data_IF_649990381899
#
_entry.id   IF_649990381899
#
_cell.length_a   1.000
_cell.length_b   1.000
_cell.length_c   1.000
_cell.angle_alpha   90.00
_cell.angle_beta   90.00
_cell.angle_gamma   90.00
#
_symmetry.space_group_name_H-M   'P 1'
#
loop_
_entity.id
_entity.type
_entity.pdbx_description
1 polymer ?
#
# COMPACT_ATOMS: atom_id res chain seq x y z
N UNK A 1 -61.71 56.29 14.01
CA UNK A 1 -62.09 55.02 12.74
C UNK A 1 -62.71 53.87 13.14
N UNK A 2 -64.20 54.16 12.94
CA UNK A 2 -64.96 52.61 12.94
C UNK A 2 -63.84 51.53 12.18
N UNK A 3 -64.26 50.11 12.22
CA UNK A 3 -65.38 49.31 12.55
C UNK A 3 -65.33 47.61 12.97
N UNK A 4 -65.80 46.86 13.75
CA UNK A 4 -66.23 45.87 13.15
C UNK A 4 -65.02 44.44 12.68
N UNK A 5 -64.85 43.45 13.42
CA UNK A 5 -65.36 42.69 14.11
C UNK A 5 -66.32 41.25 12.95
N UNK A 6 -65.71 40.14 13.13
CA UNK A 6 -66.60 39.26 12.30
C UNK A 6 -66.04 37.45 13.20
N UNK A 7 -67.28 37.27 13.60
CA UNK A 7 -67.66 35.92 13.91
C UNK A 7 -66.92 35.07 12.47
N UNK A 8 -66.85 33.48 12.77
CA UNK A 8 -67.16 32.64 13.74
C UNK A 8 -67.11 31.40 13.12
N UNK A 9 -66.93 30.48 14.06
CA UNK A 9 -67.75 28.95 13.59
C UNK A 9 -66.13 27.96 13.47
N UNK A 10 -66.32 26.85 14.19
CA UNK A 10 -66.86 25.34 13.79
C UNK A 10 -66.57 24.53 15.54
N UNK A 11 -67.29 23.87 15.82
CA UNK A 11 -67.38 22.79 16.81
C UNK A 11 -66.84 21.24 16.00
N UNK A 12 -66.16 20.35 16.98
CA UNK A 12 -66.20 19.06 16.48
C UNK A 12 -65.28 18.32 17.60
N UNK A 13 -65.74 17.55 18.83
CA UNK A 13 -65.75 16.52 18.77
C UNK A 13 -64.32 15.53 19.30
N UNK A 14 -64.84 14.84 20.91
CA UNK A 14 -64.44 13.77 20.59
C UNK A 14 -62.68 12.90 20.80
N UNK A 15 -62.72 12.84 21.85
CA UNK A 15 -61.42 11.70 22.48
C UNK A 15 -61.74 10.61 21.29
N UNK A 16 -60.40 9.91 20.97
CA UNK A 16 -59.86 8.42 21.61
C UNK A 16 -58.90 8.28 22.60
N UNK A 17 -58.53 7.79 23.36
CA UNK A 17 -57.64 7.19 23.91
C UNK A 17 -56.43 6.63 22.95
N UNK A 18 -55.15 6.30 23.54
CA UNK A 18 -54.10 5.69 22.42
C UNK A 18 -52.79 5.75 23.23
N UNK A 19 -52.51 4.70 23.79
CA UNK A 19 -50.95 4.83 24.28
C UNK A 19 -50.08 5.20 24.10
N UNK A 20 -48.95 5.42 24.89
CA UNK A 20 -47.78 6.50 24.53
C UNK A 20 -47.17 4.94 24.23
N UNK A 21 -46.13 5.72 23.86
CA UNK A 21 -44.94 5.24 22.88
C UNK A 21 -43.75 6.61 23.26
N UNK A 22 -43.10 6.78 23.96
CA UNK A 22 -42.04 7.68 23.95
C UNK A 22 -40.82 7.14 23.09
N UNK A 23 -40.85 7.53 22.16
CA UNK A 23 -39.66 7.33 20.85
C UNK A 23 -38.47 9.32 21.02
N UNK A 24 -37.56 8.98 21.53
CA UNK A 24 -37.16 10.35 21.76
C UNK A 24 -36.31 11.09 20.20
N UNK A 25 -37.07 11.72 19.89
CA UNK A 25 -36.51 13.01 18.63
C UNK A 25 -34.83 13.27 18.89
N UNK A 26 -33.83 12.43 18.29
CA UNK A 26 -32.69 13.02 18.44
C UNK A 26 -32.55 14.24 17.12
N UNK A 27 -32.55 15.37 17.88
CA UNK A 27 -32.09 16.34 16.98
C UNK A 27 -30.44 16.14 16.44
N UNK A 28 -29.83 15.74 14.96
CA UNK A 28 -28.66 16.02 14.97
C UNK A 28 -28.61 17.25 14.40
N UNK A 29 -27.73 18.17 15.85
CA UNK A 29 -26.92 19.36 15.76
C UNK A 29 -25.76 19.02 14.40
N UNK A 30 -25.25 19.93 13.66
CA UNK A 30 -23.90 19.99 13.09
C UNK A 30 -23.34 20.29 14.17
N UNK A 31 -22.49 19.59 14.45
CA UNK A 31 -21.44 19.89 15.23
C UNK A 31 -19.99 20.24 14.34
N UNK A 32 -19.34 21.25 14.32
CA UNK A 32 -18.24 21.75 13.13
C UNK A 32 -16.84 21.20 13.24
N UNK A 33 -16.35 20.83 12.37
CA UNK A 33 -14.85 20.24 12.42
C UNK A 33 -14.13 20.47 13.17
N UNK A 34 -13.66 20.18 14.17
CA UNK A 34 -12.83 20.52 15.51
C UNK A 34 -11.52 20.15 14.67
N UNK A 35 -10.63 20.66 14.23
CA UNK A 35 -8.99 20.21 14.31
C UNK A 35 -8.49 19.99 15.78
N UNK A 36 -8.95 18.22 15.94
CA UNK A 36 -8.61 17.65 17.36
C UNK A 36 -6.87 17.29 17.08
N UNK A 37 -6.07 17.46 17.54
CA UNK A 37 -4.80 17.08 17.80
C UNK A 37 -4.73 15.16 17.97
N UNK A 38 -3.55 14.10 17.54
CA UNK A 38 -4.00 12.98 17.65
C UNK A 38 -3.43 12.95 19.10
N UNK A 39 -4.29 12.56 19.83
CA UNK A 39 -4.11 11.62 20.98
C UNK A 39 -3.26 10.45 21.06
N UNK A 40 -2.26 9.63 21.64
CA UNK A 40 -1.71 9.31 22.20
C UNK A 40 -2.83 7.97 22.30
N UNK A 41 -3.05 6.70 21.34
CA UNK A 41 -3.47 5.41 22.38
C UNK A 41 -3.10 4.68 23.09
N UNK A 42 -3.31 4.26 23.82
CA UNK A 42 -2.98 3.23 24.72
C UNK A 42 -2.82 1.75 24.39
N UNK A 43 -3.18 1.41 23.13
CA UNK A 43 -3.46 0.20 22.84
C UNK A 43 -2.89 0.66 21.38
N UNK A 44 -1.03 0.11 21.12
CA UNK A 44 -0.37 0.58 20.28
C UNK A 44 -1.18 -0.13 18.62
N UNK A 45 -1.10 0.68 17.83
CA UNK A 45 -1.41 0.70 16.76
C UNK A 45 -0.24 1.63 15.69
N UNK A 46 0.04 1.05 14.63
CA UNK A 46 0.95 2.10 13.89
C UNK A 46 -0.25 3.09 13.42
N UNK A 47 -0.07 4.56 13.05
CA UNK A 47 -0.78 5.77 12.48
C UNK A 47 -0.87 6.23 11.03
N UNK A 48 0.15 5.55 10.61
CA UNK A 48 0.32 6.37 8.90
C UNK A 48 0.93 4.62 8.66
N UNK A 49 1.28 4.59 7.13
CA UNK A 49 1.31 3.67 5.84
C UNK A 49 3.49 4.02 6.31
N UNK A 50 3.53 4.29 7.05
CA UNK A 50 5.26 4.06 7.34
C UNK A 50 6.27 4.33 6.46
N UNK A 51 6.01 4.69 5.77
CA UNK A 51 7.57 4.83 4.26
C UNK A 51 8.57 5.26 4.67
N UNK A 52 9.93 4.79 4.90
CA UNK A 52 10.63 5.09 4.97
C UNK A 52 11.87 4.77 3.77
N UNK A 53 12.14 5.18 3.31
CA UNK A 53 13.36 5.52 2.33
C UNK A 53 14.78 5.80 2.93
N UNK A 54 15.84 5.64 2.43
CA UNK A 54 17.22 6.29 2.64
C UNK A 54 17.35 8.03 2.24
N UNK A 55 16.66 8.18 0.62
CA UNK A 55 16.82 9.03 -0.20
C UNK A 55 15.08 9.75 -0.35
N UNK A 56 14.72 9.17 0.26
CA UNK A 56 13.57 9.83 -0.06
C UNK A 56 12.45 9.47 1.73
N UNK A 57 11.15 10.73 1.69
CA UNK A 57 9.98 10.69 2.82
C UNK A 57 8.78 10.50 2.22
N UNK A 58 7.81 9.99 3.22
CA UNK A 58 6.78 10.36 2.83
C UNK A 58 5.61 11.44 3.09
N UNK A 59 4.74 11.60 2.63
CA UNK A 59 4.04 12.84 2.54
C UNK A 59 2.20 12.23 2.95
N UNK A 60 1.80 12.16 4.09
CA UNK A 60 -0.08 12.19 3.97
C UNK A 60 -0.30 13.64 3.10
N UNK A 61 -1.41 13.54 2.26
CA UNK A 61 -2.26 13.92 1.70
C UNK A 61 -3.28 13.70 1.45
N UNK A 62 -4.66 14.68 1.29
CA UNK A 62 -6.00 14.65 1.27
C UNK A 62 -6.06 14.83 -0.65
N UNK A 63 -6.95 14.00 -1.47
CA UNK A 63 -7.18 13.92 -2.91
C UNK A 63 -9.03 14.62 -2.46
N UNK A 64 -9.22 15.42 -3.39
CA UNK A 64 -10.35 15.97 -4.04
C UNK A 64 -10.71 15.75 -5.35
N UNK A 65 -11.45 14.80 -5.76
CA UNK A 65 -12.10 15.09 -6.93
C UNK A 65 -13.98 14.55 -7.31
N UNK A 66 -13.69 14.60 -8.68
CA UNK A 66 -14.97 14.19 -9.51
C UNK A 66 -14.87 12.69 -10.18
N UNK A 67 -15.53 11.91 -10.31
CA UNK A 67 -15.45 10.44 -11.06
C UNK A 67 -17.22 10.04 -11.92
N UNK A 68 -17.14 9.96 -12.49
CA UNK A 68 -18.28 9.07 -13.59
C UNK A 68 -18.42 8.22 -14.07
N UNK A 69 -19.29 7.40 -13.71
CA UNK A 69 -19.76 5.99 -14.60
C UNK A 69 -21.43 5.76 -14.62
N UNK A 70 -21.70 5.29 -15.82
CA UNK A 70 -23.04 4.97 -16.19
C UNK A 70 -22.96 3.61 -15.33
N UNK A 71 -23.72 3.76 -14.64
CA UNK A 71 -24.53 2.52 -13.79
C UNK A 71 -24.81 1.17 -14.22
N UNK A 72 -24.25 0.70 -15.16
CA UNK A 72 -24.60 -0.41 -16.24
C UNK A 72 -24.00 -1.70 -15.71
N UNK A 73 -24.08 -2.99 -15.91
CA UNK A 73 -23.63 -4.65 -15.62
C UNK A 73 -23.43 -4.42 -14.42
N UNK A 74 -21.85 -4.31 -14.40
CA UNK A 74 -21.78 -4.98 -12.51
C UNK A 74 -21.40 -3.62 -12.23
N UNK A 75 -21.28 -2.44 -12.98
CA UNK A 75 -21.68 -1.09 -12.07
C UNK A 75 -23.15 -0.19 -11.78
N UNK A 76 -24.35 -1.31 -11.97
CA UNK A 76 -25.43 -0.65 -11.51
C UNK A 76 -25.96 -0.67 -10.07
N UNK A 77 -25.16 -0.96 -9.45
CA UNK A 77 -25.56 -0.50 -8.19
C UNK A 77 -24.51 0.65 -7.09
N UNK A 78 -23.70 1.25 -8.14
CA UNK A 78 -22.45 2.34 -7.53
C UNK A 78 -23.42 3.30 -7.08
N UNK A 79 -24.39 3.72 -6.92
CA UNK A 79 -25.28 4.89 -6.19
C UNK A 79 -24.66 4.40 -4.88
N UNK A 80 -25.12 2.95 -4.82
CA UNK A 80 -25.56 2.24 -3.16
C UNK A 80 -24.54 1.31 -2.49
N UNK A 81 -23.28 0.82 -3.60
CA UNK A 81 -22.37 -0.01 -2.84
C UNK A 81 -20.56 0.95 -2.65
N UNK A 82 -20.68 0.66 -1.74
CA UNK A 82 -19.32 1.63 -0.97
C UNK A 82 -17.95 0.94 -1.71
N UNK A 83 -18.26 -0.33 -1.80
CA UNK A 83 -17.18 -1.09 -2.47
C UNK A 83 -16.84 -0.63 -4.10
N UNK A 84 -17.77 -0.72 -4.60
CA UNK A 84 -17.48 -0.11 -6.03
C UNK A 84 -17.31 1.15 -6.21
N UNK A 85 -18.02 2.00 -5.26
CA UNK A 85 -17.27 3.92 -5.48
C UNK A 85 -15.98 3.77 -5.06
N UNK A 86 -15.57 2.92 -4.19
CA UNK A 86 -14.01 2.50 -3.70
C UNK A 86 -13.32 2.32 -5.08
N UNK A 87 -13.57 1.68 -5.61
CA UNK A 87 -13.18 0.65 -6.89
C UNK A 87 -13.28 1.33 -7.91
N UNK A 88 -13.84 2.18 -8.58
CA UNK A 88 -14.16 3.63 -9.16
C UNK A 88 -13.14 4.55 -8.82
N UNK A 89 -12.95 4.99 -7.26
CA UNK A 89 -12.44 6.12 -6.90
C UNK A 89 -10.74 5.83 -6.98
N UNK A 90 -10.45 4.61 -6.89
CA UNK A 90 -9.04 3.84 -6.42
C UNK A 90 -8.67 3.82 -8.22
N UNK A 91 -9.25 3.54 -9.11
CA UNK A 91 -9.42 3.29 -10.74
C UNK A 91 -9.22 4.55 -11.35
N UNK A 92 -9.82 5.59 -10.73
CA UNK A 92 -9.09 6.88 -11.17
C UNK A 92 -8.07 8.01 -10.79
N UNK A 93 -7.90 7.57 -9.70
CA UNK A 93 -6.40 7.67 -8.56
C UNK A 93 -4.87 7.83 -9.28
N UNK A 94 -5.19 6.51 -9.73
CA UNK A 94 -4.51 5.35 -10.95
C UNK A 94 -3.77 6.46 -11.73
N UNK A 95 -4.61 6.91 -12.54
CA UNK A 95 -4.54 8.14 -13.74
C UNK A 95 -3.70 8.81 -13.22
N UNK A 96 -4.03 10.11 -12.19
CA UNK A 96 -3.09 11.13 -11.34
C UNK A 96 -1.61 10.72 -10.83
N UNK A 97 -0.96 9.67 -11.32
CA UNK A 97 0.25 9.07 -11.14
C UNK A 97 0.90 9.93 -11.76
N UNK A 98 1.00 10.19 -13.08
CA UNK A 98 2.39 11.25 -13.83
C UNK A 98 2.15 12.47 -13.30
N UNK A 99 1.24 12.59 -13.26
CA UNK A 99 0.88 14.45 -12.89
C UNK A 99 1.08 15.08 -11.73
N UNK A 100 1.24 13.88 -10.83
CA UNK A 100 1.99 14.07 -9.40
C UNK A 100 3.24 13.78 -9.39
N UNK A 101 3.17 12.28 -10.17
CA UNK A 101 5.23 12.46 -10.63
C UNK A 101 5.93 13.73 -11.22
N UNK A 102 5.09 14.49 -12.27
CA UNK A 102 5.42 15.70 -12.87
C UNK A 102 5.72 16.72 -11.66
N UNK A 103 4.98 16.61 -10.49
CA UNK A 103 5.41 17.76 -9.66
C UNK A 103 6.62 17.06 -8.58
N UNK A 104 7.07 15.96 -9.12
CA UNK A 104 8.01 15.15 -8.04
C UNK A 104 7.61 14.25 -7.02
N UNK A 105 5.85 14.02 -6.78
CA UNK A 105 5.37 13.29 -5.89
C UNK A 105 4.90 11.99 -6.32
N UNK A 106 5.43 11.14 -5.80
CA UNK A 106 4.91 9.15 -5.73
C UNK A 106 3.71 8.99 -5.36
N UNK A 107 2.51 8.77 -5.77
CA UNK A 107 1.13 8.69 -5.45
C UNK A 107 1.23 7.32 -5.14
N UNK A 108 0.90 6.73 -4.08
CA UNK A 108 0.60 5.67 -3.54
C UNK A 108 -0.64 5.56 -4.28
N UNK A 109 -1.24 4.51 -5.13
CA UNK A 109 -2.29 4.49 -6.44
C UNK A 109 -3.51 3.90 -5.31
N UNK A 110 -3.24 3.25 -3.94
CA UNK A 110 -4.48 2.69 -3.91
C UNK A 110 -4.94 3.63 -2.36
N UNK A 111 -6.22 3.90 -2.55
CA UNK A 111 -6.38 5.13 -1.18
C UNK A 111 -6.76 4.61 0.13
N UNK A 112 -7.01 5.64 0.93
CA UNK A 112 -7.04 5.40 1.98
C UNK A 112 -8.78 6.02 3.13
N UNK A 113 -9.44 5.90 3.54
CA UNK A 113 -10.68 6.45 4.25
C UNK A 113 -11.28 7.24 3.57
N UNK A 114 -11.45 6.56 2.35
CA UNK A 114 -12.69 7.31 1.10
C UNK A 114 -13.64 7.83 1.62
N UNK A 115 -14.05 9.38 1.46
CA UNK A 115 -15.26 9.77 2.01
C UNK A 115 -16.13 10.18 0.39
N UNK A 116 -17.00 9.77 -0.18
CA UNK A 116 -17.86 10.01 -0.65
C UNK A 116 -19.21 11.12 -0.08
N UNK A 117 -18.37 12.63 -0.88
CA UNK A 117 -19.43 13.39 -0.31
C UNK A 117 -20.60 13.91 -0.91
N UNK A 118 -20.82 13.53 -2.25
CA UNK A 118 -21.97 13.79 -3.09
C UNK A 118 -21.85 12.58 -4.07
N UNK A 119 -23.54 12.41 -4.34
CA UNK A 119 -24.00 11.47 -5.36
C UNK A 119 -24.98 12.09 -5.98
N UNK A 120 -24.52 12.38 -7.74
CA UNK A 120 -25.31 13.01 -8.57
C UNK A 120 -25.69 12.33 -9.84
N UNK A 121 -26.48 12.75 -10.32
CA UNK A 121 -26.76 12.08 -11.68
C UNK A 121 -27.17 12.91 -12.81
N UNK A 122 -26.18 12.89 -14.08
CA UNK A 122 -26.12 13.50 -15.19
C UNK A 122 -26.09 12.88 -16.26
N UNK A 123 -26.80 13.11 -17.04
CA UNK A 123 -26.80 12.54 -18.82
C UNK A 123 -27.07 10.64 -18.54
N UNK A 124 -27.18 10.02 -17.46
CA UNK A 124 -27.49 9.05 -17.47
C UNK A 124 -26.10 8.24 -16.23
N UNK A 125 -25.32 8.66 -15.85
CA UNK A 125 -24.42 8.46 -15.25
C UNK A 125 -24.34 9.05 -14.06
N UNK A 126 -23.96 8.35 -12.96
CA UNK A 126 -23.34 8.65 -11.96
C UNK A 126 -22.49 9.65 -11.42
N UNK A 127 -22.20 10.15 -10.47
CA UNK A 127 -21.34 11.23 -10.47
C UNK A 127 -21.39 11.46 -9.13
N UNK A 128 -19.68 10.77 -8.53
CA UNK A 128 -19.52 10.88 -6.89
C UNK A 128 -18.45 11.95 -7.08
N UNK A 129 -18.57 13.21 -5.85
CA UNK A 129 -17.66 13.65 -5.60
C UNK A 129 -16.87 13.59 -4.32
N UNK A 130 -15.62 13.03 -4.47
CA UNK A 130 -14.86 12.60 -3.40
C UNK A 130 -14.02 13.16 -2.44
N UNK A 131 -13.64 12.84 -1.33
CA UNK A 131 -12.39 13.00 -0.81
C UNK A 131 -12.02 11.76 0.01
N UNK A 132 -10.50 12.00 -0.36
CA UNK A 132 -9.70 10.52 -0.01
C UNK A 132 -8.66 10.80 0.69
N UNK A 133 -8.21 10.10 1.74
CA UNK A 133 -6.74 10.11 2.03
C UNK A 133 -5.63 9.07 0.77
N UNK A 134 -4.11 9.84 0.96
CA UNK A 134 -3.04 9.11 -0.08
C UNK A 134 -1.87 9.61 0.59
N UNK A 135 -1.06 8.43 0.17
CA UNK A 135 0.06 8.66 0.86
C UNK A 135 1.16 9.04 -0.66
N UNK A 136 2.23 9.81 -0.25
CA UNK A 136 3.35 10.44 -1.37
C UNK A 136 4.76 10.59 -0.94
N UNK A 137 5.03 9.79 -1.77
CA UNK A 137 6.87 9.41 -1.57
C UNK A 137 7.29 10.49 -2.62
N UNK A 138 8.54 11.45 -1.83
CA UNK A 138 9.10 12.52 -2.06
C UNK A 138 10.84 12.28 -2.09
N UNK A 139 11.58 12.98 -3.12
CA UNK A 139 12.75 12.65 -3.11
C UNK A 139 13.57 13.54 -2.18
N UNK A 140 14.60 13.09 -0.82
CA UNK A 140 14.94 14.18 -0.13
C UNK A 140 16.44 14.67 -0.94
N UNK A 141 16.47 16.31 -0.77
CA UNK A 141 16.95 16.72 -1.65
C UNK A 141 18.84 17.17 -0.90
N UNK A 142 17.97 18.08 0.31
CA UNK A 142 19.08 18.23 1.69
C UNK A 142 18.89 17.37 3.01
N UNK A 143 17.63 17.78 3.35
CA UNK A 143 16.67 17.43 4.53
C UNK A 143 15.16 16.44 4.40
N UNK A 144 14.62 16.01 5.18
CA UNK A 144 13.09 16.17 5.38
C UNK A 144 12.77 17.47 5.21
N UNK A 145 11.72 18.08 4.73
CA UNK A 145 11.15 19.69 4.87
C UNK A 145 10.38 19.45 5.94
N UNK A 146 9.93 20.58 6.36
CA UNK A 146 8.79 20.94 7.42
C UNK A 146 7.93 21.00 6.25
N UNK A 147 6.20 21.01 6.68
CA UNK A 147 5.00 21.17 6.14
C UNK A 147 4.84 22.66 5.62
N UNK A 148 6.12 23.56 6.45
CA UNK A 148 5.60 24.85 5.88
C UNK A 148 6.80 25.42 4.73
N UNK A 149 7.64 24.25 4.75
CA UNK A 149 8.61 24.31 3.81
C UNK A 149 8.30 24.19 2.43
N UNK A 150 7.17 23.63 2.24
CA UNK A 150 6.45 23.04 1.01
C UNK A 150 5.74 24.17 0.52
N UNK A 151 6.75 24.59 -0.86
CA UNK A 151 6.24 25.93 -1.75
C UNK A 151 4.56 25.91 -2.13
N UNK A 152 4.26 24.67 -2.70
CA UNK A 152 3.22 24.71 -3.26
C UNK A 152 2.60 23.61 -2.41
N UNK A 153 1.86 23.67 -1.50
CA UNK A 153 0.73 22.39 -1.13
C UNK A 153 -0.12 21.44 -1.44
N UNK A 154 -0.82 22.45 -2.87
CA UNK A 154 -1.75 21.88 -3.76
C UNK A 154 -1.49 21.55 -4.95
N UNK A 155 -1.68 20.57 -5.05
CA UNK A 155 -1.23 20.11 -6.93
C UNK A 155 -2.90 19.44 -7.62
N UNK A 156 -2.97 20.22 -8.79
CA UNK A 156 -3.40 19.95 -9.48
C UNK A 156 -3.66 18.90 -10.78
N UNK A 157 -4.17 17.61 -10.85
CA UNK A 157 -3.75 16.78 -11.70
C UNK A 157 -5.13 16.65 -12.77
N UNK A 158 -5.11 16.49 -14.00
CA UNK A 158 -5.64 15.94 -15.09
C UNK A 158 -5.89 14.55 -14.80
N UNK A 159 -7.05 13.76 -14.45
CA UNK A 159 -7.36 12.40 -14.85
C UNK A 159 -8.67 12.63 -16.02
N UNK A 160 -8.58 11.55 -16.19
CA UNK A 160 -10.27 10.96 -17.11
C UNK A 160 -11.07 11.22 -16.14
N UNK A 161 -12.00 12.01 -16.31
CA UNK A 161 -13.61 11.73 -15.64
C UNK A 161 -14.32 10.53 -15.54
N UNK A 162 -14.18 9.40 -16.56
CA UNK A 162 -14.62 8.53 -16.86
C UNK A 162 -13.41 7.05 -17.07
N UNK A 163 -12.85 7.08 -16.07
CA UNK A 163 -11.52 6.07 -15.71
C UNK A 163 -11.26 4.31 -16.61
N UNK A 164 -12.98 3.92 -16.23
CA UNK A 164 -13.11 2.63 -16.36
C UNK A 164 -13.01 2.82 -17.97
N UNK A 165 -12.41 1.30 -18.62
CA UNK A 165 -12.02 1.18 -20.16
C UNK A 165 -12.08 2.68 -20.58
N UNK A 166 -11.06 3.16 -20.32
CA UNK A 166 -10.56 4.49 -21.20
C UNK A 166 -9.68 3.53 -22.37
N UNK A 167 -8.73 2.78 -22.39
CA UNK A 167 -7.92 2.03 -23.02
C UNK A 167 -8.71 2.07 -24.70
N UNK A 168 -9.87 1.13 -24.42
CA UNK A 168 -11.08 0.58 -25.27
C UNK A 168 -11.63 2.04 -25.98
N UNK A 169 -11.52 2.98 -25.38
CA UNK A 169 -11.89 4.47 -25.95
C UNK A 169 -11.08 5.17 -26.71
N UNK A 170 -10.30 5.06 -26.66
CA UNK A 170 -8.87 5.99 -27.03
C UNK A 170 -7.84 5.60 -27.56
N UNK A 171 -7.59 4.18 -27.06
CA UNK A 171 -6.45 3.70 -27.20
C UNK A 171 -5.30 3.76 -27.12
N UNK A 172 -4.08 4.34 -27.81
CA UNK A 172 -2.90 4.38 -27.21
C UNK A 172 -2.83 5.96 -27.30
N UNK A 173 -3.73 7.10 -27.53
CA UNK A 173 -3.85 8.38 -28.03
C UNK A 173 -3.61 8.81 -26.58
N UNK A 174 -4.04 8.76 -25.58
CA UNK A 174 -4.01 9.25 -24.60
C UNK A 174 -2.42 8.26 -23.53
N UNK A 175 -1.44 8.20 -24.70
CA UNK A 175 -0.36 7.26 -23.72
C UNK A 175 0.65 8.04 -24.10
N UNK A 176 2.22 7.79 -22.79
CA UNK A 176 3.30 7.53 -23.53
C UNK A 176 4.13 7.20 -24.41
N UNK A 177 3.02 5.48 -24.54
CA UNK A 177 3.47 4.50 -25.07
C UNK A 177 3.02 3.68 -26.05
N UNK A 178 3.31 3.82 -27.41
CA UNK A 178 2.23 2.96 -28.80
C UNK A 178 2.39 1.62 -28.27
N UNK A 179 3.09 0.60 -27.51
CA UNK A 179 2.40 -0.57 -27.01
C UNK A 179 1.83 -0.75 -25.17
N UNK A 180 0.97 0.80 -25.09
CA UNK A 180 -0.01 0.46 -23.98
C UNK A 180 -1.05 -0.23 -24.22
N UNK A 181 -1.09 -1.12 -22.78
CA UNK A 181 -2.36 -2.38 -22.66
C UNK A 181 -3.29 -1.77 -22.22
N UNK A 182 -4.69 -2.59 -21.85
CA UNK A 182 -5.47 -2.31 -20.91
C UNK A 182 -4.79 -2.36 -19.33
N UNK A 183 -3.99 -3.11 -19.04
CA UNK A 183 -3.38 -3.98 -18.05
C UNK A 183 -2.60 -2.63 -17.41
N UNK A 184 -1.78 -2.20 -18.18
CA UNK A 184 -0.63 -1.16 -17.75
C UNK A 184 -0.90 0.51 -18.20
N UNK A 185 -1.97 1.14 -18.77
CA UNK A 185 -2.66 1.65 -19.61
C UNK A 185 -2.49 3.53 -18.59
N UNK A 186 -2.71 3.18 -17.78
CA UNK A 186 -2.79 4.26 -16.52
C UNK A 186 -1.45 4.52 -16.14
N UNK A 187 -0.72 3.78 -16.12
CA UNK A 187 1.06 3.78 -15.75
C UNK A 187 1.84 4.28 -17.05
N UNK A 188 1.48 4.60 -18.42
CA UNK A 188 1.56 5.18 -19.46
C UNK A 188 0.63 6.63 -19.67
N UNK A 189 -0.30 6.99 -18.88
CA UNK A 189 -1.48 7.67 -19.24
C UNK A 189 -0.40 9.14 -19.12
N UNK A 190 -1.13 9.97 -20.06
CA UNK A 190 -0.57 11.57 -20.10
C UNK A 190 -1.61 12.11 -20.88
N UNK A 191 -2.28 12.63 -20.07
CA UNK A 191 -3.68 13.88 -20.60
C UNK A 191 -3.49 15.12 -21.57
N UNK A 192 -1.99 14.88 -21.51
CA UNK A 192 -1.01 16.47 -22.20
C UNK A 192 -0.77 15.51 -23.54
N UNK A 193 -0.61 14.49 -23.57
CA UNK A 193 -0.53 13.74 -25.14
C UNK A 193 -1.26 14.85 -26.44
N UNK A 194 -0.57 15.20 -27.14
CA UNK A 194 -1.41 15.33 -28.50
C UNK A 194 -2.21 14.63 -29.49
N UNK A 195 -3.24 14.67 -29.37
CA UNK A 195 -4.60 14.09 -29.59
C UNK A 195 -5.51 13.18 -29.02
N UNK A 196 -5.07 13.53 -27.26
CA UNK A 196 -5.43 12.79 -26.25
C UNK A 196 -7.04 13.60 -26.09
N UNK A 197 -8.15 13.05 -26.84
CA UNK A 197 -9.25 13.43 -26.79
C UNK A 197 -10.28 12.98 -25.44
N UNK A 198 -10.33 13.42 -24.06
CA UNK A 198 -11.40 12.69 -23.51
C UNK A 198 -12.33 13.43 -22.63
N UNK A 199 -13.16 13.40 -22.09
CA UNK A 199 -13.98 14.16 -20.79
C UNK A 199 -12.80 14.16 -19.53
N UNK A 200 -11.76 15.33 -19.23
CA UNK A 200 -11.25 15.71 -18.76
C UNK A 200 -11.91 15.75 -17.07
N UNK A 201 -11.18 15.63 -15.75
CA UNK A 201 -11.76 16.12 -14.86
C UNK A 201 -10.19 16.40 -14.06
N UNK A 202 -10.24 17.18 -12.79
CA UNK A 202 -9.23 17.39 -12.10
C UNK A 202 -8.97 17.11 -10.61
N UNK A 203 -8.12 16.02 -10.06
CA UNK A 203 -7.70 15.86 -8.78
C UNK A 203 -7.07 16.81 -8.14
N UNK A 204 -7.72 17.81 -7.22
CA UNK A 204 -6.58 18.27 -6.01
C UNK A 204 -5.86 17.51 -5.25
N UNK A 205 -4.75 17.61 -5.34
CA UNK A 205 -4.27 16.57 -4.07
C UNK A 205 -3.29 17.56 -3.17
N UNK A 206 -4.03 17.74 -1.45
CA UNK A 206 -3.47 18.61 -0.57
C UNK A 206 -2.59 18.04 -0.28
N UNK A 207 -0.96 18.50 0.65
CA UNK A 207 -0.14 17.86 1.72
C UNK A 207 -0.83 18.47 2.73
N UNK A 208 -1.21 17.32 3.94
CA UNK A 208 -1.68 17.87 5.11
C UNK A 208 -0.65 17.90 5.92
N UNK A 209 0.80 16.58 5.75
CA UNK A 209 1.54 16.34 6.53
C UNK A 209 3.06 16.21 6.30
N UNK A 210 3.58 16.07 6.53
CA UNK A 210 5.23 15.95 6.28
C UNK A 210 5.99 14.57 7.71
N UNK A 211 6.16 13.50 6.66
CA UNK A 211 6.24 12.28 8.38
C UNK A 211 7.80 12.54 8.22
N UNK A 212 8.34 12.59 10.06
CA UNK A 212 9.69 12.22 10.24
C UNK A 212 10.74 11.04 9.58
N UNK A 213 11.93 11.31 9.70
CA UNK A 213 12.19 9.42 9.69
C UNK A 213 13.08 9.27 10.85
N UNK A 214 12.20 8.36 11.46
CA UNK A 214 13.37 8.00 12.68
C UNK A 214 13.73 7.16 12.16
N UNK A 215 15.20 6.65 13.45
CA UNK A 215 15.98 5.09 13.35
C UNK A 215 14.88 3.90 13.60
N UNK A 216 14.91 3.33 13.23
CA UNK A 216 13.36 1.95 13.50
C UNK A 216 13.96 1.31 13.29
N UNK A 217 13.80 -0.39 13.74
CA UNK A 217 14.13 -1.42 13.88
C UNK A 217 12.57 -2.72 13.24
N UNK A 218 13.30 -3.50 12.93
CA UNK A 218 12.43 -4.79 12.40
C UNK A 218 11.64 -5.16 13.96
N UNK A 219 10.30 -5.96 14.07
CA UNK A 219 10.40 -6.46 15.42
C UNK A 219 11.26 -7.42 15.56
N UNK A 220 12.16 -7.64 16.22
CA UNK A 220 13.27 -8.90 16.19
C UNK A 220 12.77 -9.49 17.13
N UNK A 221 12.44 -9.06 18.42
CA UNK A 221 11.72 -9.73 19.03
C UNK A 221 10.69 -10.69 18.71
N UNK A 222 9.72 -10.68 17.87
CA UNK A 222 8.66 -10.88 16.77
C UNK A 222 9.37 -11.97 16.01
N UNK A 223 10.81 -11.80 15.52
CA UNK A 223 11.20 -12.92 14.74
C UNK A 223 12.06 -14.04 14.96
N UNK A 224 12.36 -13.71 16.03
CA UNK A 224 13.46 -14.28 17.05
C UNK A 224 13.00 -15.27 17.74
N UNK A 225 12.19 -16.36 16.83
CA UNK A 225 11.98 -17.39 17.67
C UNK A 225 12.55 -18.65 17.87
N UNK A 226 12.11 -20.01 18.84
CA UNK A 226 12.75 -21.12 18.58
C UNK A 226 12.48 -21.85 17.66
N UNK A 227 13.78 -22.00 17.10
CA UNK A 227 13.38 -22.98 15.50
C UNK A 227 13.56 -24.29 15.78
N UNK A 228 12.94 -25.23 15.30
CA UNK A 228 13.22 -26.86 15.71
C UNK A 228 14.69 -27.66 15.58
N UNK A 229 15.78 -26.44 15.20
CA UNK A 229 17.33 -26.90 15.60
C UNK A 229 17.91 -26.43 17.00
N UNK A 230 16.68 -25.84 17.64
CA UNK A 230 17.20 -25.15 19.39
C UNK A 230 17.76 -24.08 19.09
N UNK A 231 17.93 -23.32 17.92
CA UNK A 231 18.43 -21.75 17.59
C UNK A 231 17.63 -20.85 17.65
N UNK A 232 17.79 -19.44 17.64
CA UNK A 232 16.15 -18.67 17.36
C UNK A 232 16.75 -18.01 16.19
N UNK A 233 15.19 -18.48 15.15
CA UNK A 233 15.40 -17.62 14.06
C UNK A 233 13.96 -17.47 13.64
N UNK A 234 13.91 -17.61 12.14
CA UNK A 234 12.42 -17.20 11.53
C UNK A 234 12.87 -18.16 10.30
N UNK A 235 11.45 -18.07 9.69
CA UNK A 235 11.36 -19.26 8.16
C UNK A 235 11.05 -17.58 6.97
N UNK A 236 12.44 -17.93 5.85
CA UNK A 236 11.87 -16.92 4.80
C UNK A 236 11.58 -18.04 3.27
N UNK A 237 10.75 -17.17 2.45
CA UNK A 237 10.53 -17.68 1.24
C UNK A 237 11.16 -16.66 0.05
N UNK A 238 12.02 -16.73 -1.09
CA UNK A 238 12.13 -16.02 -2.13
C UNK A 238 11.64 -16.85 -3.17
N UNK A 239 10.70 -16.26 -3.97
CA UNK A 239 9.86 -16.48 -4.62
C UNK A 239 9.99 -15.97 -5.81
N UNK A 240 10.76 -16.23 -6.81
CA UNK A 240 11.36 -15.72 -7.63
C UNK A 240 10.08 -15.84 -9.07
N UNK A 241 9.48 -14.96 -10.09
CA UNK A 241 9.00 -15.59 -11.31
C UNK A 241 9.48 -16.26 -12.39
N UNK A 242 9.28 -16.42 -13.00
CA UNK A 242 9.57 -17.36 -14.46
C UNK A 242 10.46 -15.88 -14.99
N UNK A 243 11.58 -16.50 -15.64
CA UNK A 243 12.75 -15.58 -16.39
C UNK A 243 11.98 -15.55 -17.57
N UNK A 244 12.01 -14.25 -18.48
CA UNK A 244 11.12 -13.79 -19.49
C UNK A 244 12.11 -14.63 -20.53
N UNK A 245 13.11 -14.66 -20.76
CA UNK A 245 13.61 -16.01 -21.83
C UNK A 245 13.66 -16.86 -21.73
N UNK A 246 14.06 -17.43 -19.95
CA UNK A 246 15.04 -18.21 -19.76
C UNK A 246 13.61 -18.47 -18.11
N UNK A 247 13.14 -19.73 -18.18
CA UNK A 247 12.24 -19.71 -16.92
C UNK A 247 12.72 -19.90 -15.46
N UNK A 248 14.05 -20.97 -15.56
CA UNK A 248 15.34 -20.42 -14.51
C UNK A 248 15.74 -19.26 -14.20
N UNK A 249 15.93 -18.62 -14.69
CA UNK A 249 17.31 -17.53 -14.86
C UNK A 249 16.92 -16.97 -13.33
N UNK A 250 15.92 -16.00 -12.94
CA UNK A 250 15.65 -15.63 -11.71
C UNK A 250 16.02 -16.37 -10.67
N UNK A 251 15.26 -18.18 -10.53
CA UNK A 251 15.86 -18.72 -9.47
C UNK A 251 17.43 -19.02 -9.62
N UNK A 252 18.37 -19.08 -11.19
CA UNK A 252 19.54 -19.76 -10.69
C UNK A 252 19.87 -17.92 -10.06
N UNK A 253 19.83 -16.78 -10.56
CA UNK A 253 20.13 -15.97 -9.96
C UNK A 253 20.07 -15.90 -8.63
N UNK A 254 19.39 -16.23 -7.88
CA UNK A 254 19.29 -16.36 -5.95
C UNK A 254 19.99 -17.43 -5.64
N UNK A 255 19.80 -18.55 -6.28
CA UNK A 255 20.80 -19.67 -6.10
C UNK A 255 21.84 -19.01 -5.72
N UNK A 256 22.46 -18.90 -7.00
CA UNK A 256 24.09 -18.26 -7.30
C UNK A 256 24.23 -16.98 -6.19
N UNK A 257 23.44 -16.22 -5.66
CA UNK A 257 23.82 -15.59 -4.78
C UNK A 257 23.73 -16.20 -3.07
N UNK A 258 22.86 -16.57 -3.08
CA UNK A 258 23.14 -17.74 -1.96
C UNK A 258 24.00 -18.99 -1.42
N UNK A 259 24.80 -19.43 -2.71
CA UNK A 259 25.72 -20.34 -2.71
C UNK A 259 26.95 -19.84 -2.81
N UNK A 260 27.43 -18.63 -3.45
CA UNK A 260 28.14 -17.56 -3.25
C UNK A 260 28.86 -16.99 -2.97
N UNK A 261 27.14 -15.99 -3.03
CA UNK A 261 27.63 -14.50 -1.96
C UNK A 261 27.48 -15.09 -0.96
N UNK A 262 26.77 -15.66 -0.01
CA UNK A 262 26.36 -16.12 1.44
C UNK A 262 26.81 -17.36 1.49
N UNK A 263 27.89 -18.45 0.30
CA UNK A 263 28.31 -19.61 0.90
C UNK A 263 27.61 -20.50 1.71
N UNK A 264 26.28 -21.05 0.99
CA UNK A 264 25.34 -21.26 2.13
C UNK A 264 25.19 -23.13 1.25
N UNK A 265 24.74 -23.73 1.59
CA UNK A 265 24.54 -25.21 0.80
C UNK A 265 23.10 -25.57 0.66
N UNK A 266 22.40 -25.41 -0.01
CA UNK A 266 21.15 -25.83 -0.51
C UNK A 266 20.69 -27.34 -0.84
N UNK A 267 19.91 -27.40 0.60
CA UNK A 267 19.06 -29.03 -0.17
C UNK A 267 18.14 -28.95 -0.77
N UNK A 268 17.56 -30.01 -1.37
CA UNK A 268 16.45 -29.95 -2.71
C UNK A 268 15.45 -30.39 -1.59
N UNK A 269 14.41 -29.92 -2.03
CA UNK A 269 12.96 -29.50 -1.55
C UNK A 269 12.00 -29.97 -2.34
N UNK A 270 12.05 -31.65 -2.52
CA UNK A 270 10.86 -32.28 -3.85
C UNK A 270 9.94 -31.67 -4.91
N UNK A 271 9.66 -31.23 -5.31
CA UNK A 271 8.33 -30.41 -6.27
C UNK A 271 8.23 -29.00 -5.97
N UNK A 272 9.40 -28.39 -5.00
CA UNK A 272 9.13 -26.81 -4.43
C UNK A 272 10.36 -26.13 -5.02
N UNK A 273 11.78 -26.77 -4.87
CA UNK A 273 13.07 -26.09 -4.88
C UNK A 273 14.26 -26.17 -3.82
N UNK A 274 14.81 -25.65 -3.35
CA UNK A 274 15.91 -25.64 -2.39
C UNK A 274 15.72 -25.09 -0.88
N UNK A 275 15.93 -25.42 0.11
CA UNK A 275 16.20 -25.09 1.66
C UNK A 275 17.43 -24.61 1.53
N UNK A 276 17.98 -23.26 2.03
CA UNK A 276 18.89 -22.94 2.85
C UNK A 276 18.91 -22.77 4.51
N UNK A 277 20.28 -22.73 5.31
CA UNK A 277 20.14 -22.35 6.12
C UNK A 277 21.35 -21.16 6.48
N UNK A 278 20.55 -20.10 6.49
CA UNK A 278 22.06 -18.97 6.97
C UNK A 278 21.50 -18.76 8.41
N UNK A 279 22.81 -19.02 9.37
CA UNK A 279 23.01 -19.11 10.79
C UNK A 279 24.50 -18.29 10.84
N UNK A 280 24.49 -17.48 11.91
CA UNK A 280 25.53 -16.72 12.78
C UNK A 280 25.10 -16.62 14.22
N UNK A 281 26.19 -17.33 15.08
CA UNK A 281 25.85 -17.38 16.39
C UNK A 281 25.14 -18.45 16.75
N UNK A 282 23.94 -17.74 17.68
CA UNK A 282 23.26 -18.81 18.15
C UNK A 282 22.00 -18.39 17.26
N UNK A 283 21.75 -17.66 15.94
CA UNK A 283 20.71 -17.52 15.29
C UNK A 283 20.58 -17.82 13.97
N UNK A 284 19.18 -18.09 13.59
CA UNK A 284 19.25 -18.33 11.79
C UNK A 284 17.92 -17.90 10.98
N UNK A 285 18.21 -18.43 9.94
CA UNK A 285 17.23 -17.75 9.11
C UNK A 285 17.20 -18.78 7.65
N UNK A 286 15.97 -19.83 8.24
CA UNK A 286 15.54 -20.97 7.26
C UNK A 286 15.30 -20.13 6.06
N UNK A 287 15.74 -20.92 4.51
CA UNK A 287 15.72 -19.89 3.57
C UNK A 287 14.66 -20.84 2.50
N UNK A 288 13.60 -20.89 1.96
CA UNK A 288 12.86 -21.64 0.81
C UNK A 288 13.20 -21.04 -0.02
N UNK A 289 13.73 -21.53 -1.36
CA UNK A 289 13.91 -20.33 -2.47
C UNK A 289 13.08 -22.02 -3.86
N UNK A 290 12.33 -20.93 -4.06
CA UNK A 290 11.01 -21.87 -4.97
C UNK A 290 11.12 -21.47 -6.20
N UNK A 291 11.54 -23.08 -6.81
CA UNK A 291 11.50 -23.03 -8.29
C UNK A 291 10.47 -23.22 -9.50
N UNK A 292 10.58 -21.49 -10.10
CA UNK A 292 9.33 -21.45 -11.18
C UNK A 292 8.97 -22.63 -12.39
N UNK A 293 9.95 -23.36 -12.27
CA UNK A 293 9.55 -24.89 -13.55
C UNK A 293 8.97 -25.86 -12.70
N UNK A 294 9.07 -25.97 -11.65
CA UNK A 294 8.30 -26.80 -10.49
C UNK A 294 6.72 -26.46 -10.10
N UNK A 295 7.01 -25.05 -9.24
CA UNK A 295 6.06 -25.22 -9.02
C UNK A 295 4.81 -23.79 -10.15
N UNK A 296 3.90 -23.68 -9.62
CA UNK A 296 2.49 -22.55 -9.97
C UNK A 296 3.42 -21.26 -9.45
N UNK A 297 3.19 -20.11 -10.10
CA UNK A 297 3.88 -18.56 -9.32
C UNK A 297 3.14 -18.32 -8.47
N UNK A 298 1.92 -18.45 -8.69
CA UNK A 298 0.74 -17.13 -8.06
C UNK A 298 0.55 -18.10 -6.63
N UNK A 299 0.29 -19.05 -6.79
CA UNK A 299 0.13 -20.28 -5.57
C UNK A 299 1.25 -20.41 -4.77
N UNK A 300 2.34 -20.62 -5.05
CA UNK A 300 3.72 -20.44 -3.82
C UNK A 300 3.87 -18.99 -3.70
N UNK A 301 3.32 -18.63 -4.06
CA UNK A 301 3.06 -16.75 -3.76
C UNK A 301 2.28 -16.90 -2.22
N UNK A 302 1.01 -17.48 -2.56
CA UNK A 302 -0.09 -17.34 -1.60
C UNK A 302 0.18 -18.43 -0.36
N UNK A 303 0.93 -19.26 -0.80
CA UNK A 303 0.76 -20.32 0.29
C UNK A 303 2.21 -19.93 1.26
N UNK A 304 2.95 -18.98 0.59
CA UNK A 304 4.66 -18.67 1.38
C UNK A 304 3.66 -17.17 2.45
N UNK A 305 2.82 -16.30 1.71
CA UNK A 305 2.51 -15.84 2.79
C UNK A 305 1.23 -16.24 3.73
N UNK A 306 1.29 -17.36 4.19
CA UNK A 306 -0.08 -18.26 4.71
C UNK A 306 1.44 -19.02 5.94
N UNK A 307 2.64 -19.04 5.49
CA UNK A 307 3.57 -20.19 5.88
C UNK A 307 4.60 -19.16 7.03
N UNK A 308 5.72 -18.20 6.05
CA UNK A 308 6.66 -17.65 6.38
C UNK A 308 6.63 -16.26 7.01
N UNK A 309 7.94 -16.02 7.16
CA UNK A 309 7.65 -14.31 8.43
C UNK A 309 8.42 -13.59 7.29
N UNK A 310 9.14 -14.05 6.66
CA UNK A 310 10.07 -13.44 5.74
C UNK A 310 9.66 -13.21 4.02
N UNK A 311 8.59 -12.69 3.50
CA UNK A 311 8.42 -13.33 2.01
C UNK A 311 9.18 -12.18 1.06
N UNK A 312 9.89 -12.93 0.01
CA UNK A 312 10.80 -12.09 -1.26
C UNK A 312 9.61 -12.49 -2.20
N UNK A 313 8.79 -11.66 -3.30
CA UNK A 313 8.40 -11.36 -4.15
C UNK A 313 8.98 -11.07 -5.62
N UNK A 314 9.67 -11.48 -6.26
CA UNK A 314 10.41 -11.10 -7.41
C UNK A 314 9.91 -11.42 -8.84
N UNK A 315 8.71 -10.88 -9.23
CA UNK A 315 7.50 -10.85 -10.46
C UNK A 315 7.96 -9.64 -11.19
N UNK A 316 7.03 -9.50 -12.34
CA UNK A 316 6.71 -8.50 -12.98
C UNK A 316 5.74 -7.93 -12.11
N UNK A 317 5.45 -6.24 -12.17
CA UNK A 317 4.52 -5.87 -11.82
C UNK A 317 3.20 -5.95 -12.36
N UNK A 318 2.22 -6.27 -11.68
CA UNK A 318 0.75 -6.48 -12.83
C UNK A 318 0.11 -5.09 -12.58
N UNK A 319 0.72 -3.92 -12.53
CA UNK A 319 0.53 -2.06 -12.56
C UNK A 319 -1.11 -2.47 -11.27
N UNK A 320 -0.69 -3.36 -10.62
CA UNK A 320 -2.25 -3.05 -9.58
C UNK A 320 -3.27 -3.90 -10.00
N UNK A 321 -3.62 -4.20 -10.81
CA UNK A 321 -4.61 -4.73 -11.46
C UNK A 321 -5.15 -6.07 -11.17
N UNK A 322 -3.62 -7.13 -10.95
CA UNK A 322 -4.00 -8.32 -10.45
C UNK A 322 -4.47 -7.93 -8.60
N UNK A 323 -5.31 -8.61 -7.99
CA UNK A 323 -5.95 -8.81 -6.67
C UNK A 323 -4.75 -10.08 -6.31
N UNK A 324 -3.37 -9.54 -6.06
CA UNK A 324 -2.39 -10.69 -6.09
C UNK A 324 -2.52 -11.30 -4.42
N UNK A 325 -2.93 -9.69 -3.76
CA UNK A 325 -2.98 -9.82 -2.23
C UNK A 325 -3.86 -9.30 -1.50
N UNK A 326 -5.04 -9.01 -2.16
CA UNK A 326 -6.34 -8.87 -1.70
C UNK A 326 -6.82 -9.92 -0.85
N UNK A 327 -6.51 -11.18 -0.51
CA UNK A 327 -7.39 -12.59 0.30
C UNK A 327 -6.84 -12.49 1.37
N UNK A 328 -7.37 -11.76 2.23
CA UNK A 328 -6.96 -11.79 3.70
C UNK A 328 -6.42 -13.52 4.53
N UNK A 329 -7.36 -14.51 4.02
CA UNK A 329 -7.45 -15.74 4.08
C UNK A 329 -5.78 -16.26 3.88
N UNK A 330 -4.88 -15.54 2.61
CA UNK A 330 -3.26 -16.10 2.19
C UNK A 330 -2.53 -15.64 2.99
N UNK A 331 -2.74 -14.67 4.19
CA UNK A 331 -1.53 -13.80 4.69
C UNK A 331 -2.14 -15.16 6.43
N UNK A 332 -0.25 -15.27 6.89
CA UNK A 332 -0.92 -15.83 8.25
C UNK A 332 -1.00 -14.52 9.59
N UNK A 333 -1.35 -14.81 10.62
CA UNK A 333 -1.78 -14.10 11.62
C UNK A 333 -0.13 -13.72 12.64
N UNK A 334 0.80 -14.19 12.38
CA UNK A 334 1.80 -13.84 12.68
C UNK A 334 2.77 -12.10 12.30
N UNK A 335 3.63 -11.80 12.61
CA UNK A 335 4.04 -10.81 11.82
C UNK A 335 5.26 -10.99 11.20
N UNK A 336 4.91 -10.38 9.81
CA UNK A 336 5.79 -10.80 8.68
C UNK A 336 6.37 -9.73 7.65
N UNK A 337 7.55 -9.49 7.35
CA UNK A 337 8.23 -8.61 6.49
C UNK A 337 8.03 -9.42 4.64
N UNK A 338 7.71 -8.16 4.13
CA UNK A 338 7.33 -8.91 2.77
C UNK A 338 7.86 -7.85 1.99
N UNK A 339 8.47 -8.59 0.99
CA UNK A 339 9.59 -7.68 0.22
C UNK A 339 8.67 -7.56 -1.46
N UNK A 340 8.77 -6.62 -1.95
CA UNK A 340 7.66 -6.50 -3.04
C UNK A 340 8.94 -6.09 -4.08
N UNK A 341 9.56 -6.86 -4.31
CA UNK A 341 10.44 -6.91 -5.78
C UNK A 341 10.02 -6.76 -7.01
N UNK A 342 9.22 -5.99 -7.79
CA UNK A 342 8.85 -5.20 -9.06
C UNK A 342 8.53 -3.88 -9.07
N UNK A 343 8.53 -3.40 -10.26
CA UNK A 343 8.45 -2.29 -10.91
C UNK A 343 6.96 -1.28 -10.02
N UNK A 344 8.00 -0.53 -9.28
CA UNK A 344 6.99 0.41 -8.31
C UNK A 344 5.56 -0.12 -7.43
N UNK A 345 6.56 -1.16 -6.81
CA UNK A 345 5.62 -1.96 -5.88
C UNK A 345 5.11 -1.18 -5.10
N UNK A 346 5.38 -0.26 -4.72
CA UNK A 346 4.66 0.82 -3.39
C UNK A 346 3.98 1.28 -3.97
N UNK A 347 2.99 1.84 -5.21
CA UNK A 347 2.00 2.05 -5.58
C UNK A 347 1.13 1.45 -5.51
N UNK A 348 1.22 -0.18 -5.41
CA UNK A 348 0.87 -1.34 -5.91
C UNK A 348 0.12 -2.22 -4.71
N UNK A 349 1.06 -2.40 -4.12
CA UNK A 349 0.64 -3.70 -3.29
C UNK A 349 1.34 -3.36 -2.03
N UNK A 350 1.58 -2.25 -1.68
CA UNK A 350 1.76 -2.15 -0.03
C UNK A 350 0.55 -2.08 0.36
N UNK A 351 -0.35 -0.92 0.22
CA UNK A 351 -1.75 -1.25 0.54
C UNK A 351 -2.73 -2.33 0.48
N UNK A 352 -2.13 -3.09 -0.61
CA UNK A 352 -2.56 -4.32 -0.37
C UNK A 352 -2.76 -5.48 0.62
N UNK A 353 -1.29 -5.16 1.05
CA UNK A 353 -0.87 -6.40 1.80
C UNK A 353 -1.50 -5.58 3.42
N UNK A 354 -1.58 -4.35 3.26
CA UNK A 354 -1.69 -3.96 4.73
C UNK A 354 -3.60 -3.94 5.23
N UNK A 355 -4.52 -4.19 3.89
CA UNK A 355 -5.67 -4.34 4.02
C UNK A 355 -5.95 -5.62 4.31
N UNK A 356 -5.26 -6.69 4.02
CA UNK A 356 -5.23 -8.19 3.68
C UNK A 356 -4.77 -8.55 5.50
N UNK A 357 -3.82 -7.73 6.23
CA UNK A 357 -3.41 -8.05 7.50
C UNK A 357 -4.46 -7.05 8.22
N UNK A 358 -5.58 -6.38 8.21
CA UNK A 358 -6.28 -6.01 8.88
C UNK A 358 -7.10 -6.66 10.00
N UNK A 359 -7.26 -6.06 11.04
CA UNK A 359 -7.70 -7.09 12.39
C UNK A 359 -8.81 -6.01 12.97
N UNK A 360 -9.56 -6.59 14.26
CA UNK A 360 -10.49 -5.86 14.81
C UNK A 360 -9.66 -4.66 15.27
N UNK A 361 -8.19 -5.38 16.08
CA UNK A 361 -7.41 -4.58 17.01
C UNK A 361 -6.69 -3.98 16.13
N UNK A 362 -6.24 -3.65 14.97
CA UNK A 362 -5.40 -3.47 14.25
C UNK A 362 -6.34 -2.77 12.75
N UNK A 363 -7.12 -2.16 12.69
CA UNK A 363 -7.85 -2.04 11.76
C UNK A 363 -7.29 -1.34 10.70
N UNK A 364 -5.96 -0.78 10.68
CA UNK A 364 -4.88 -0.51 9.40
C UNK A 364 -4.02 -2.11 8.44
N UNK A 365 -3.75 -2.80 9.50
CA UNK A 365 -2.96 -4.15 9.02
C UNK A 365 -2.08 -3.37 9.37
N UNK A 366 -1.06 -2.56 9.94
CA UNK A 366 0.40 -2.15 9.94
C UNK A 366 0.67 -3.22 11.06
N UNK A 367 0.51 -3.55 12.66
CA UNK A 367 1.33 -4.01 13.23
C UNK A 367 1.83 -5.16 13.20
N UNK A 368 1.31 -5.76 12.23
CA UNK A 368 2.04 -7.70 11.99
C UNK A 368 2.14 -7.41 10.52
N UNK A 369 2.87 -6.34 9.79
CA UNK A 369 3.51 -6.35 8.30
C UNK A 369 4.31 -5.10 8.12
N UNK A 370 5.30 -5.32 7.63
CA UNK A 370 6.75 -4.19 7.16
C UNK A 370 6.88 -5.11 5.86
N UNK A 371 6.35 -4.28 4.76
CA UNK A 371 6.68 -3.91 3.63
C UNK A 371 7.78 -3.39 2.69
N UNK A 372 8.56 -3.98 2.34
CA UNK A 372 9.84 -3.26 1.40
C UNK A 372 9.42 -3.50 0.40
N UNK A 373 9.60 -2.04 -0.37
CA UNK A 373 9.09 -1.59 -2.01
C UNK A 373 9.91 -0.98 -2.64
N UNK A 374 9.52 -0.41 -3.90
CA UNK A 374 10.29 -0.08 -4.93
C UNK A 374 9.13 1.15 -5.19
N UNK A 375 9.85 2.12 -4.91
CA UNK A 375 8.88 3.78 -5.55
C UNK A 375 9.45 4.16 -7.23
N UNK A 376 10.09 2.95 -8.06
CA UNK A 376 10.98 3.30 -9.00
C UNK A 376 10.86 1.82 -9.68
N UNK A 377 10.53 1.86 -10.96
CA UNK A 377 10.61 0.61 -11.75
C UNK A 377 11.96 0.07 -11.24
N UNK A 378 11.84 -0.96 -10.79
CA UNK A 378 13.08 -2.07 -10.69
C UNK A 378 13.34 -3.40 -11.34
N UNK A 379 14.40 -3.96 -11.77
CA UNK A 379 14.87 -4.87 -13.07
C UNK A 379 14.85 -6.19 -11.50
N UNK A 380 13.86 -6.78 -12.54
CA UNK A 380 14.48 -8.33 -12.12
C UNK A 380 15.80 -9.05 -11.43
N UNK A 381 16.61 -8.52 -12.03
CA UNK A 381 17.78 -8.81 -12.29
C UNK A 381 18.78 -8.20 -10.82
N UNK A 382 18.33 -7.33 -10.18
CA UNK A 382 18.51 -6.51 -8.85
C UNK A 382 18.16 -7.32 -7.24
N UNK A 383 16.98 -7.88 -7.93
CA UNK A 383 16.34 -8.92 -6.37
C UNK A 383 17.56 -9.70 -6.04
N UNK A 384 18.14 -10.50 -6.41
CA UNK A 384 19.22 -10.88 -6.00
C UNK A 384 20.08 -10.23 -4.76
N UNK A 385 20.87 -9.04 -4.90
CA UNK A 385 21.85 -8.45 -4.49
C UNK A 385 20.68 -7.66 -2.89
N UNK A 386 19.58 -7.12 -3.22
CA UNK A 386 19.16 -6.45 -2.80
C UNK A 386 18.34 -7.52 -1.72
N UNK A 387 17.81 -8.75 -2.13
CA UNK A 387 17.66 -9.88 -0.97
C UNK A 387 18.79 -10.31 -0.05
N UNK A 388 20.17 -10.28 -0.74
CA UNK A 388 21.13 -10.48 0.07
C UNK A 388 21.59 -9.67 1.04
N UNK A 389 21.20 -8.25 0.63
CA UNK A 389 21.34 -6.79 1.88
C UNK A 389 20.52 -7.55 3.10
N UNK A 390 19.15 -7.53 2.69
CA UNK A 390 17.83 -7.54 3.49
C UNK A 390 18.41 -8.76 4.62
N UNK A 391 18.57 -10.17 4.20
CA UNK A 391 18.90 -11.14 4.84
C UNK A 391 19.83 -10.73 5.59
N UNK A 392 21.34 -10.46 5.34
CA UNK A 392 22.14 -10.48 5.83
C UNK A 392 22.39 -9.31 7.15
N UNK A 393 21.47 -8.38 6.74
CA UNK A 393 21.05 -7.08 7.73
C UNK A 393 20.34 -7.75 9.11
N UNK A 394 19.20 -8.30 8.65
CA UNK A 394 18.59 -9.25 9.26
C UNK A 394 19.47 -9.91 10.53
N UNK A 395 19.89 -10.86 9.92
CA UNK A 395 20.84 -11.84 10.80
C UNK A 395 21.71 -11.57 11.38
N UNK A 396 22.20 -10.18 11.01
CA UNK A 396 23.30 -9.53 12.10
C UNK A 396 22.84 -8.68 12.87
N UNK A 397 21.43 -8.40 12.82
CA UNK A 397 20.59 -7.60 13.97
C UNK A 397 20.65 -9.00 14.95
N UNK A 398 19.69 -9.99 14.83
CA UNK A 398 19.50 -10.66 15.48
C UNK A 398 20.68 -11.37 15.70
N UNK A 399 21.66 -11.39 15.61
CA UNK A 399 22.96 -11.98 16.55
C UNK A 399 23.41 -10.74 17.16
N UNK A 400 23.41 -9.70 16.99
CA UNK A 400 23.80 -8.44 17.79
C UNK A 400 22.64 -8.56 19.03
N UNK A 401 21.59 -8.90 18.82
CA UNK A 401 20.86 -9.27 20.15
C UNK A 401 20.89 -10.27 21.11
N UNK A 402 20.98 -11.77 20.31
CA UNK A 402 21.57 -12.76 21.21
C UNK A 402 22.53 -12.67 21.74
N UNK A 403 23.69 -11.61 21.14
CA UNK A 403 24.85 -12.01 21.56
C UNK A 403 25.06 -10.71 22.98
N UNK A 404 23.99 -9.78 23.32
CA UNK A 404 23.57 -8.44 24.55
C UNK A 404 24.46 -7.40 23.47
N UNK A 405 24.53 -7.29 22.45
CA UNK A 405 24.73 -6.00 21.96
C UNK A 405 23.39 -5.22 21.15
N UNK A 406 22.47 -5.26 21.57
CA UNK A 406 21.37 -5.49 20.81
C UNK A 406 21.19 -3.58 20.29
N UNK A 407 22.11 -2.77 20.24
CA UNK A 407 22.50 -1.45 20.32
C UNK A 407 23.16 -1.37 18.99
N UNK A 408 24.18 -2.35 18.88
CA UNK A 408 24.77 -2.70 17.40
C UNK A 408 23.41 -3.53 16.62
N UNK A 409 22.22 -3.64 16.21
CA UNK A 409 21.31 -4.22 15.67
C UNK A 409 21.16 -3.47 14.26
N UNK A 410 21.00 -3.80 13.52
CA UNK A 410 20.78 -3.28 12.69
C UNK A 410 19.62 -2.52 11.61
N UNK A 411 18.96 -1.25 11.70
CA UNK A 411 17.80 -0.28 11.53
C UNK A 411 17.46 -0.49 10.21
N UNK A 412 15.97 -0.42 9.88
CA UNK A 412 15.75 -0.20 8.72
C UNK A 412 16.04 0.62 7.99
N UNK A 413 16.80 1.82 7.91
CA UNK A 413 17.43 2.92 7.24
C UNK A 413 18.59 2.46 6.69
N UNK A 414 19.16 1.93 7.55
CA UNK A 414 20.92 1.36 7.09
C UNK A 414 20.74 0.24 6.17
N UNK A 415 19.54 -0.93 6.09
CA UNK A 415 19.24 -1.91 5.56
C UNK A 415 18.93 -1.35 3.81
N UNK A 416 18.22 -0.13 4.11
CA UNK A 416 17.67 0.08 2.76
C UNK A 416 18.59 1.01 2.10
N UNK A 417 19.32 1.87 2.92
CA UNK A 417 20.43 2.69 2.28
C UNK A 417 21.50 1.83 1.34
N UNK A 418 21.84 1.09 2.32
CA UNK A 418 22.55 -0.36 1.50
C UNK A 418 21.88 -1.17 0.09
N UNK A 419 20.09 -1.38 0.22
CA UNK A 419 19.84 -2.04 -1.16
C UNK A 419 19.46 -0.70 -2.23
N UNK A 420 19.72 0.34 -1.96
CA UNK A 420 19.66 1.52 -3.04
C UNK A 420 21.17 2.28 -3.44
N UNK A 421 22.38 1.43 -2.50
CA UNK A 421 23.79 1.60 -2.93
C UNK A 421 23.92 0.71 -3.97
N UNK A 422 23.49 -0.86 -3.73
CA UNK A 422 23.60 -1.97 -4.65
C UNK A 422 23.09 -1.87 -5.63
N UNK A 423 22.30 -1.14 -5.86
CA UNK A 423 20.73 -1.01 -6.80
C UNK A 423 20.37 0.39 -7.44
N UNK A 424 21.39 0.95 -7.74
CA UNK A 424 21.25 2.68 -7.99
C UNK A 424 20.26 2.55 -9.20
N UNK A 425 19.88 3.69 -8.50
CA UNK A 425 17.92 4.41 -9.38
C UNK A 425 17.05 3.74 -9.27
N UNK A 426 17.46 2.40 -8.43
CA UNK A 426 15.84 2.18 -7.79
C UNK A 426 16.01 2.71 -6.06
N UNK A 427 14.77 3.11 -6.36
CA UNK A 427 13.99 3.62 -4.95
C UNK A 427 13.28 2.48 -4.30
N UNK A 428 13.88 2.31 -2.95
CA UNK A 428 13.38 1.19 -2.03
C UNK A 428 13.13 1.89 -0.67
N UNK A 429 12.36 1.37 0.07
CA UNK A 429 11.43 1.99 1.12
C UNK A 429 11.10 0.60 1.79
N UNK A 430 11.20 0.76 3.08
CA UNK A 430 10.49 -0.08 3.98
C UNK A 430 8.85 0.65 4.43
N UNK A 431 7.78 0.18 4.66
CA UNK A 431 6.49 0.94 4.65
C UNK A 431 5.84 0.01 5.80
N UNK A 432 5.01 0.92 6.89
CA UNK A 432 4.68 -0.18 8.23
C UNK A 432 5.60 -0.10 9.32
N UNK A 433 6.95 0.54 8.75
CA UNK A 433 8.00 0.34 10.22
C UNK A 433 8.22 1.68 10.94
N UNK A 434 7.68 2.94 10.67
CA UNK A 434 7.88 4.08 11.34
C UNK A 434 7.28 3.85 13.06
N UNK A 435 6.45 2.83 13.27
CA UNK A 435 6.18 2.77 14.31
C UNK A 435 6.37 1.52 15.14
N UNK A 436 7.59 0.97 14.61
CA UNK A 436 7.90 -0.42 15.05
C UNK A 436 8.68 -0.32 16.66
N UNK A 437 7.64 -1.42 17.40
CA UNK A 437 7.87 -1.14 19.10
C UNK A 437 9.00 -1.53 19.28
N UNK A 438 9.65 -2.68 18.94
CA UNK A 438 11.06 -2.92 19.22
C UNK A 438 12.22 -1.88 19.49
N UNK A 439 12.71 -1.75 20.53
CA UNK A 439 14.04 -0.78 20.54
C UNK A 439 15.27 -1.62 21.16
N UNK A 440 16.18 -1.37 21.02
CA UNK A 440 17.66 -1.80 21.49
C UNK A 440 17.44 -1.23 23.51
N UNK A 441 17.73 -2.24 24.05
CA UNK A 441 17.62 -2.65 25.51
C UNK A 441 19.08 -1.94 25.68
N UNK A 442 19.31 -0.78 27.17
CA UNK A 442 20.75 -0.83 27.40
C UNK A 442 21.11 -1.82 28.58
#
# INVERSE_FOLDING_TARGET
MAQTLHSGGSMATKLPILLGFTLPLLACAADGIGTGEPSKSPNGGKTDSGWLGSDSYELGAVARGQVRMEPVGSWSTLESSAELQLNLIDEQLRFAKNGSEAQGYRLNLLSDQVRVLEVDYDGGDVILDYEVVVDLVAPIRDSVPELADIANPIVDVTVPARPVGIHDRVGTACATKADASPLNYAYYFDADQPGCDIERATVEIEITHVFGRPTTYPEYDLLMKPTDRGTLGFRAALVPARGDYDPASRFDAHRLMLENDLNLVGQPIPGQGRRYIFAKGNVEIEIDLYDPTQVQYSESFRNALGEYDFILYNGHSNYGKMHLLDEPESFSDHYQIIMMHSCQSYAYYTRQVFRAKETADDPHGWDRADVVATGKSSYPKGSPKTAEVILQGLLDGMDAIDAGRSREATDWLSMIESMNRVERGILYGAAGVRENRWQPID
#
